data_IF_228132735683
#
_entry.id   IF_228132735683
#
_cell.length_a   1.000
_cell.length_b   1.000
_cell.length_c   1.000
_cell.angle_alpha   90.00
_cell.angle_beta   90.00
_cell.angle_gamma   90.00
#
_symmetry.space_group_name_H-M   'P 1'
#
loop_
_entity.id
_entity.type
_entity.pdbx_description
1 polymer ?
#
# COMPACT_ATOMS: atom_id res chain seq x y z
N UNK A 1 14.75 -33.06 -47.77
CA UNK A 1 14.46 -31.42 -48.71
C UNK A 1 16.15 -30.58 -47.79
N UNK A 2 16.89 -30.59 -48.60
CA UNK A 2 18.05 -29.49 -48.38
C UNK A 2 17.67 -28.26 -48.31
N UNK A 3 17.42 -27.32 -47.88
CA UNK A 3 17.01 -25.86 -48.41
C UNK A 3 18.19 -25.09 -48.48
N UNK A 4 18.39 -25.27 -49.60
CA UNK A 4 19.53 -23.93 -50.53
C UNK A 4 19.68 -22.90 -49.84
N UNK A 5 20.09 -22.83 -49.09
CA UNK A 5 20.64 -20.81 -47.98
C UNK A 5 21.72 -20.02 -48.69
N UNK A 6 21.92 -20.13 -50.07
CA UNK A 6 22.79 -19.45 -51.06
C UNK A 6 22.20 -18.18 -51.27
N UNK A 7 20.70 -18.08 -51.56
CA UNK A 7 19.81 -16.94 -52.06
C UNK A 7 19.27 -15.86 -51.01
N UNK A 8 19.35 -16.45 -49.51
CA UNK A 8 19.53 -15.62 -48.80
C UNK A 8 20.79 -15.01 -48.28
N UNK A 9 21.74 -15.31 -48.45
CA UNK A 9 23.34 -14.62 -48.29
C UNK A 9 23.22 -13.49 -49.81
N UNK A 10 22.72 -13.63 -50.65
CA UNK A 10 22.82 -12.92 -51.51
C UNK A 10 22.05 -11.53 -51.92
N UNK A 11 20.74 -11.58 -51.03
CA UNK A 11 19.82 -10.44 -51.06
C UNK A 11 20.26 -9.09 -50.22
N UNK A 12 21.27 -8.99 -49.66
CA UNK A 12 21.59 -8.24 -48.54
C UNK A 12 22.32 -7.22 -48.37
N UNK A 13 23.35 -6.79 -49.47
CA UNK A 13 24.12 -6.56 -49.57
C UNK A 13 24.14 -4.40 -49.68
N UNK A 14 22.88 -3.63 -50.15
CA UNK A 14 22.68 -2.92 -50.34
C UNK A 14 22.67 -1.91 -48.92
N UNK A 15 23.19 -2.19 -47.47
CA UNK A 15 22.75 -1.47 -46.50
C UNK A 15 23.40 -1.96 -45.44
N UNK A 16 24.48 -3.00 -45.89
CA UNK A 16 25.34 -2.94 -44.42
C UNK A 16 24.41 -4.06 -43.39
N UNK A 17 23.24 -4.33 -43.99
CA UNK A 17 22.66 -4.81 -42.54
C UNK A 17 22.78 -6.53 -42.75
N UNK A 18 23.43 -7.26 -43.60
CA UNK A 18 23.45 -8.59 -43.61
C UNK A 18 24.22 -9.37 -42.78
N UNK A 19 25.44 -8.47 -42.25
CA UNK A 19 26.50 -9.08 -41.40
C UNK A 19 25.90 -8.71 -40.39
N UNK A 20 25.35 -7.42 -39.93
CA UNK A 20 24.47 -7.53 -38.17
C UNK A 20 23.22 -8.63 -37.88
N UNK A 21 22.83 -8.87 -38.61
CA UNK A 21 21.37 -9.79 -38.83
C UNK A 21 21.99 -11.44 -38.59
N UNK A 22 23.65 -11.58 -39.57
CA UNK A 22 24.25 -12.75 -38.70
C UNK A 22 24.92 -12.74 -37.65
N UNK A 23 25.65 -11.65 -37.10
CA UNK A 23 26.23 -11.35 -35.46
C UNK A 23 24.99 -11.66 -34.91
N UNK A 24 23.79 -11.44 -34.87
CA UNK A 24 22.59 -11.13 -34.11
C UNK A 24 21.80 -12.94 -33.85
N UNK A 25 21.84 -13.29 -34.87
CA UNK A 25 21.35 -14.61 -34.85
C UNK A 25 22.98 -15.72 -34.67
N UNK A 26 23.65 -15.46 -34.47
CA UNK A 26 24.75 -16.50 -34.39
C UNK A 26 24.86 -16.43 -32.65
N UNK A 27 24.64 -14.80 -32.15
CA UNK A 27 24.82 -14.49 -30.53
C UNK A 27 23.53 -15.33 -29.95
N UNK A 28 22.04 -14.93 -30.83
CA UNK A 28 21.01 -15.78 -30.44
C UNK A 28 21.54 -17.20 -29.96
N UNK A 29 21.54 -17.85 -31.21
CA UNK A 29 21.97 -19.54 -30.83
C UNK A 29 23.00 -20.08 -29.86
N UNK A 30 24.51 -18.97 -29.40
CA UNK A 30 25.45 -19.00 -28.79
C UNK A 30 24.49 -19.24 -27.41
N UNK A 31 23.75 -18.10 -27.31
CA UNK A 31 22.96 -17.83 -25.75
C UNK A 31 22.02 -18.90 -25.61
N UNK A 32 21.29 -19.26 -26.35
CA UNK A 32 20.45 -20.75 -26.55
C UNK A 32 20.87 -21.69 -25.80
N UNK A 33 22.20 -22.49 -26.76
CA UNK A 33 23.17 -23.28 -26.48
C UNK A 33 23.53 -22.97 -25.13
N UNK A 34 24.00 -22.17 -24.73
CA UNK A 34 24.42 -21.42 -22.90
C UNK A 34 23.42 -21.56 -22.42
N UNK A 35 22.56 -21.46 -22.76
CA UNK A 35 21.35 -21.82 -21.57
C UNK A 35 20.72 -23.27 -21.41
N UNK A 36 20.74 -24.13 -22.53
CA UNK A 36 20.62 -25.44 -22.89
C UNK A 36 21.82 -26.28 -21.87
N UNK A 37 23.12 -25.97 -22.32
CA UNK A 37 24.19 -26.14 -21.87
C UNK A 37 24.22 -26.14 -20.09
N UNK A 38 23.60 -24.80 -19.60
CA UNK A 38 23.57 -24.39 -18.08
C UNK A 38 22.84 -25.54 -18.02
N UNK A 39 21.48 -25.40 -18.07
CA UNK A 39 20.39 -26.72 -17.87
C UNK A 39 21.20 -28.46 -17.39
N UNK A 40 21.64 -28.44 -18.98
CA UNK A 40 22.11 -29.91 -18.88
C UNK A 40 23.57 -30.21 -17.50
N UNK A 41 24.11 -29.22 -18.04
CA UNK A 41 25.35 -29.51 -17.04
C UNK A 41 25.05 -28.93 -15.89
N UNK A 42 24.53 -28.51 -15.45
CA UNK A 42 23.75 -27.95 -13.77
C UNK A 42 22.96 -29.47 -13.37
N UNK A 43 22.00 -29.84 -14.27
CA UNK A 43 21.19 -31.03 -13.59
C UNK A 43 22.36 -32.29 -13.63
N UNK A 44 23.57 -32.32 -14.39
CA UNK A 44 24.12 -33.82 -14.40
C UNK A 44 25.63 -33.74 -13.34
N UNK A 45 26.34 -32.42 -13.42
CA UNK A 45 27.34 -32.08 -12.99
C UNK A 45 27.46 -31.63 -11.30
N UNK A 46 26.45 -30.86 -10.70
CA UNK A 46 26.56 -30.43 -9.77
C UNK A 46 26.34 -31.17 -8.55
N UNK A 47 25.66 -32.73 -8.66
CA UNK A 47 25.76 -33.54 -7.41
C UNK A 47 26.61 -33.37 -6.38
N UNK A 48 27.76 -33.49 -7.40
CA UNK A 48 29.40 -33.54 -5.72
C UNK A 48 30.22 -32.45 -6.09
N UNK A 49 30.11 -31.39 -6.83
CA UNK A 49 31.77 -31.00 -5.75
C UNK A 49 31.64 -29.35 -6.18
N UNK A 50 30.10 -28.39 -6.22
CA UNK A 50 29.94 -26.74 -6.18
C UNK A 50 29.70 -26.70 -5.01
N UNK A 51 29.23 -27.55 -3.59
CA UNK A 51 28.89 -26.94 -2.50
C UNK A 51 30.29 -26.30 -2.19
N UNK A 52 31.46 -25.95 -1.80
CA UNK A 52 32.87 -25.53 -1.52
C UNK A 52 32.60 -23.84 -2.41
N UNK A 53 32.53 -23.94 -3.51
CA UNK A 53 32.50 -22.40 -4.08
C UNK A 53 31.63 -21.40 -3.86
N UNK A 54 30.23 -22.09 -4.01
CA UNK A 54 29.12 -21.70 -3.13
C UNK A 54 28.66 -20.86 -1.96
N UNK A 55 29.70 -22.11 -1.10
CA UNK A 55 29.21 -21.44 0.43
C UNK A 55 30.32 -20.21 1.04
N UNK A 56 31.41 -19.93 -0.07
CA UNK A 56 31.93 -18.86 -0.24
C UNK A 56 30.86 -17.66 -0.62
N UNK A 57 29.94 -17.80 -0.82
CA UNK A 57 29.07 -16.49 -1.25
C UNK A 57 27.93 -16.53 0.00
N UNK A 58 28.14 -17.45 0.89
CA UNK A 58 26.84 -17.52 2.20
C UNK A 58 25.75 -17.41 1.38
N UNK A 59 25.64 -18.61 0.57
CA UNK A 59 24.45 -19.19 0.21
C UNK A 59 24.38 -20.86 0.11
N UNK A 60 23.35 -21.05 1.44
CA UNK A 60 23.38 -22.99 1.88
C UNK A 60 22.01 -23.02 1.16
N UNK A 61 21.50 -22.99 0.92
CA UNK A 61 20.41 -23.67 0.45
C UNK A 61 20.32 -22.88 -1.41
N UNK A 62 19.98 -23.92 -2.42
CA UNK A 62 19.70 -23.72 -3.56
C UNK A 62 18.26 -25.01 -3.69
N UNK A 63 17.18 -23.86 -3.42
CA UNK A 63 16.15 -24.96 -4.09
C UNK A 63 16.01 -25.25 -5.80
N UNK A 64 15.93 -26.62 -6.25
CA UNK A 64 16.25 -26.98 -7.53
C UNK A 64 15.36 -26.24 -8.62
N UNK A 65 14.56 -25.34 -8.36
CA UNK A 65 13.52 -24.25 -8.70
C UNK A 65 14.53 -23.64 -9.43
N UNK A 66 15.19 -23.04 -9.14
CA UNK A 66 16.47 -22.04 -9.46
C UNK A 66 17.56 -22.12 -10.61
N UNK A 67 17.86 -23.54 -10.78
CA UNK A 67 18.42 -23.88 -12.34
C UNK A 67 17.49 -24.01 -13.10
N UNK A 68 15.86 -24.28 -12.74
CA UNK A 68 15.61 -24.47 -14.13
C UNK A 68 14.75 -22.89 -14.34
N UNK A 69 14.50 -21.82 -13.45
CA UNK A 69 14.75 -20.48 -13.60
C UNK A 69 15.73 -19.98 -14.44
N UNK A 70 16.51 -19.55 -14.00
CA UNK A 70 18.26 -19.12 -14.44
C UNK A 70 17.94 -19.42 -16.08
N UNK A 71 18.02 -21.26 -16.05
CA UNK A 71 18.03 -21.57 -17.40
C UNK A 71 16.70 -20.86 -18.74
N UNK A 72 15.44 -20.91 -17.71
CA UNK A 72 14.24 -20.52 -18.74
C UNK A 72 14.61 -19.27 -18.99
N UNK A 73 15.19 -18.33 -18.28
CA UNK A 73 15.64 -16.77 -18.24
C UNK A 73 16.39 -16.59 -19.52
N UNK A 74 17.62 -17.43 -19.53
CA UNK A 74 18.79 -17.53 -20.49
C UNK A 74 18.00 -17.96 -22.20
N UNK A 75 17.02 -18.70 -22.05
CA UNK A 75 16.08 -19.10 -23.20
C UNK A 75 14.92 -17.91 -23.92
N UNK A 76 14.57 -17.70 -22.75
CA UNK A 76 13.41 -16.39 -22.97
C UNK A 76 14.13 -15.29 -23.81
N UNK A 77 15.55 -14.99 -23.02
CA UNK A 77 16.44 -14.08 -23.81
C UNK A 77 16.82 -14.57 -25.07
N UNK A 78 17.45 -15.11 -25.39
CA UNK A 78 17.39 -15.78 -26.88
C UNK A 78 16.18 -15.86 -27.91
N UNK A 79 15.02 -16.37 -27.34
CA UNK A 79 13.89 -16.23 -28.05
C UNK A 79 13.54 -15.07 -28.23
N UNK A 80 13.92 -14.08 -27.17
CA UNK A 80 13.53 -12.38 -27.61
C UNK A 80 14.19 -11.68 -28.81
N UNK A 81 15.66 -12.18 -28.40
CA UNK A 81 16.52 -11.72 -29.53
C UNK A 81 16.32 -12.35 -30.90
N UNK A 82 16.05 -13.75 -31.43
CA UNK A 82 15.61 -13.97 -32.42
C UNK A 82 14.32 -13.16 -32.88
N UNK A 83 13.77 -13.02 -32.08
CA UNK A 83 11.88 -12.25 -32.55
C UNK A 83 12.51 -10.85 -33.33
N UNK A 84 13.09 -10.40 -31.78
CA UNK A 84 13.49 -8.64 -32.21
C UNK A 84 14.16 -8.57 -34.00
N UNK A 85 15.56 -9.15 -33.87
CA UNK A 85 16.13 -9.33 -35.35
C UNK A 85 14.95 -10.13 -36.64
N UNK A 86 13.74 -11.07 -36.16
CA UNK A 86 12.78 -11.11 -37.11
C UNK A 86 12.37 -9.40 -37.66
N UNK A 87 11.52 -8.93 -36.31
CA UNK A 87 10.81 -7.57 -36.76
C UNK A 87 12.04 -6.73 -37.22
N UNK A 88 13.39 -6.57 -37.14
CA UNK A 88 14.28 -5.48 -37.91
C UNK A 88 14.26 -5.95 -39.07
N UNK A 89 14.63 -7.57 -39.79
CA UNK A 89 14.56 -7.33 -40.98
C UNK A 89 13.04 -7.90 -41.77
N UNK A 90 11.98 -7.94 -41.06
CA UNK A 90 10.63 -7.69 -41.84
C UNK A 90 10.51 -5.88 -42.12
N UNK A 91 11.66 -5.02 -41.34
CA UNK A 91 11.15 -3.89 -41.77
C UNK A 91 9.89 -3.11 -41.23
N UNK A 92 9.21 -3.27 -39.83
CA UNK A 92 8.24 -3.03 -39.02
C UNK A 92 9.40 -1.44 -38.58
N UNK A 93 8.40 -0.34 -39.34
CA UNK A 93 8.92 0.93 -39.12
C UNK A 93 7.72 0.96 -37.96
N UNK A 94 8.10 0.79 -36.76
CA UNK A 94 7.26 1.15 -35.66
C UNK A 94 7.15 2.79 -35.42
N UNK A 95 8.21 3.63 -36.30
CA UNK A 95 8.04 5.14 -35.80
C UNK A 95 6.77 5.69 -36.32
N UNK A 96 6.09 4.89 -37.32
CA UNK A 96 4.82 5.40 -37.80
C UNK A 96 3.09 5.32 -36.75
N UNK A 97 3.74 4.71 -36.11
CA UNK A 97 2.27 4.36 -34.73
C UNK A 97 2.63 5.19 -33.57
N UNK A 98 3.73 5.38 -33.23
CA UNK A 98 3.91 6.68 -31.97
C UNK A 98 3.62 7.82 -32.10
N UNK A 99 4.04 8.43 -33.52
CA UNK A 99 4.19 9.69 -33.61
C UNK A 99 2.61 10.26 -34.18
N UNK A 100 1.58 9.13 -34.12
CA UNK A 100 0.28 9.32 -34.18
C UNK A 100 -0.82 9.86 -33.77
N UNK A 101 -0.52 10.00 -32.30
CA UNK A 101 -1.23 10.22 -31.22
C UNK A 101 -1.10 11.17 -30.18
N UNK A 102 -0.27 12.22 -30.48
CA UNK A 102 0.29 13.38 -29.21
C UNK A 102 0.00 14.71 -29.73
N UNK A 103 -1.12 14.74 -31.11
CA UNK A 103 -0.86 16.03 -31.27
C UNK A 103 -2.24 16.86 -31.57
N UNK A 104 -3.42 16.38 -30.56
CA UNK A 104 -4.49 16.69 -31.01
C UNK A 104 -5.52 17.39 -29.53
N UNK A 105 -4.56 17.77 -28.32
CA UNK A 105 -5.52 18.39 -27.05
C UNK A 105 -4.64 19.53 -26.78
N UNK A 106 -3.74 20.21 -27.53
CA UNK A 106 -2.97 21.73 -27.44
C UNK A 106 -3.37 23.07 -28.52
N UNK A 107 -4.73 23.04 -28.81
CA UNK A 107 -4.87 24.42 -29.37
C UNK A 107 -6.35 24.55 -29.29
N UNK A 108 -6.92 24.77 -27.91
CA UNK A 108 -7.78 25.82 -27.81
C UNK A 108 -7.95 27.25 -27.16
N UNK A 109 -7.23 28.16 -27.65
CA UNK A 109 -7.51 29.39 -27.39
C UNK A 109 -7.27 30.47 -28.21
N UNK A 110 -8.45 31.33 -28.62
CA UNK A 110 -8.28 32.59 -29.16
C UNK A 110 -7.73 32.64 -30.00
N UNK A 111 -7.76 32.52 -31.58
CA UNK A 111 -7.53 33.38 -32.61
C UNK A 111 -8.55 33.92 -33.70
N UNK A 112 -9.27 34.97 -33.77
CA UNK A 112 -10.38 34.81 -34.88
C UNK A 112 -9.37 35.04 -36.08
N UNK A 113 -9.29 34.78 -36.61
CA UNK A 113 -8.88 34.20 -38.32
C UNK A 113 -10.31 33.90 -39.18
N UNK A 114 -9.95 35.23 -40.09
CA UNK A 114 -11.08 34.92 -41.16
C UNK A 114 -10.58 33.97 -41.81
N UNK A 115 -12.13 33.32 -42.83
CA UNK A 115 -11.79 32.28 -43.86
C UNK A 115 -11.25 32.45 -44.76
N UNK A 116 -9.67 32.02 -44.98
CA UNK A 116 -9.38 32.16 -46.26
C UNK A 116 -9.97 31.29 -47.07
N UNK A 117 -10.52 31.64 -48.09
CA UNK A 117 -10.95 30.91 -49.32
C UNK A 117 -10.10 29.60 -49.48
N UNK A 118 -10.49 28.20 -49.22
CA UNK A 118 -9.92 27.01 -50.08
C UNK A 118 -11.07 27.10 -51.25
N UNK A 119 -11.10 27.38 -52.21
CA UNK A 119 -11.86 27.15 -53.29
C UNK A 119 -12.01 25.85 -53.23
N UNK A 120 -13.00 24.94 -53.76
CA UNK A 120 -13.29 23.81 -54.24
C UNK A 120 -12.84 23.72 -55.70
N UNK A 121 -12.27 22.70 -55.85
CA UNK A 121 -11.81 22.44 -57.57
C UNK A 121 -13.24 22.46 -58.33
N UNK A 122 -13.72 23.27 -59.33
CA UNK A 122 -15.10 23.58 -59.96
C UNK A 122 -14.78 22.73 -60.93
N UNK A 123 -15.30 21.14 -60.98
CA UNK A 123 -14.95 20.68 -62.01
C UNK A 123 -15.69 21.82 -63.53
N UNK A 124 -14.97 21.08 -64.73
CA UNK A 124 -15.48 22.46 -65.58
C UNK A 124 -17.19 22.56 -65.98
N UNK A 125 -17.59 23.97 -66.19
CA UNK A 125 -19.14 23.69 -66.81
C UNK A 125 -18.62 23.87 -68.05
N UNK A 126 -19.22 22.40 -68.36
CA UNK A 126 -20.01 21.95 -69.66
C UNK A 126 -20.92 23.08 -69.80
N UNK A 127 -21.18 23.27 -71.60
CA UNK A 127 -21.67 24.37 -71.20
C UNK A 127 -23.20 23.93 -71.92
N UNK A 128 -24.07 24.38 -71.07
CA UNK A 128 -25.30 24.26 -70.98
C UNK A 128 -25.91 24.30 -72.58
N UNK A 129 -26.22 23.40 -72.90
CA UNK A 129 -26.86 23.85 -74.85
C UNK A 129 -27.99 24.47 -74.09
N UNK A 130 -28.39 25.40 -75.29
CA UNK A 130 -29.62 26.30 -75.50
C UNK A 130 -31.21 25.49 -74.97
N UNK A 131 -32.06 26.24 -74.29
CA UNK A 131 -33.20 25.57 -73.84
C UNK A 131 -33.64 25.24 -75.35
N UNK A 132 -33.59 23.46 -75.46
CA UNK A 132 -34.57 22.96 -76.97
C UNK A 132 -36.07 23.67 -76.39
N UNK A 133 -36.84 24.29 -77.68
CA UNK A 133 -38.38 24.51 -77.94
C UNK A 133 -38.68 23.55 -77.46
N UNK A 134 -39.72 23.48 -76.18
CA UNK A 134 -40.70 22.51 -75.89
C UNK A 134 -41.59 22.13 -76.98
N UNK A 135 -41.73 20.84 -77.85
CA UNK A 135 -42.34 20.43 -78.68
C UNK A 135 -44.14 20.06 -77.72
N UNK A 136 -44.77 20.24 -78.35
CA UNK A 136 -46.12 20.98 -78.06
C UNK A 136 -46.82 19.06 -77.18
N UNK A 137 -47.03 19.47 -76.08
CA UNK A 137 -47.14 18.59 -75.34
C UNK A 137 -48.82 17.74 -76.37
N UNK A 138 -48.70 16.99 -76.91
CA UNK A 138 -50.03 15.65 -77.62
C UNK A 138 -50.43 15.62 -75.94
N UNK A 139 -51.62 16.22 -76.05
CA UNK A 139 -53.09 16.07 -74.54
C UNK A 139 -53.27 14.33 -74.20
N UNK A 140 -52.68 14.12 -73.10
CA UNK A 140 -52.71 13.26 -72.73
C UNK A 140 -54.01 12.23 -72.63
N UNK A 141 -53.83 11.18 -73.18
CA UNK A 141 -55.35 10.35 -73.32
C UNK A 141 -55.31 10.19 -71.53
N UNK A 142 -56.80 10.03 -71.46
CA UNK A 142 -57.78 9.85 -70.39
C UNK A 142 -57.14 8.70 -69.68
N UNK A 143 -56.55 7.96 -70.46
CA UNK A 143 -55.84 6.36 -69.72
C UNK A 143 -54.53 6.80 -68.78
N UNK A 144 -53.68 7.88 -69.50
CA UNK A 144 -52.33 7.92 -69.41
C UNK A 144 -52.33 8.81 -68.01
N UNK A 145 -53.40 9.54 -67.99
CA UNK A 145 -53.74 10.83 -66.88
C UNK A 145 -54.22 9.56 -65.78
N UNK A 146 -55.25 8.18 -65.76
CA UNK A 146 -55.16 8.16 -64.60
C UNK A 146 -54.13 6.78 -64.45
N UNK A 147 -53.50 6.40 -64.99
CA UNK A 147 -52.19 5.93 -64.98
C UNK A 147 -51.08 6.68 -64.08
N UNK A 148 -51.01 7.47 -64.54
CA UNK A 148 -50.21 9.05 -63.44
C UNK A 148 -50.58 9.48 -61.99
N UNK A 149 -51.79 9.40 -62.25
CA UNK A 149 -52.53 9.17 -61.08
C UNK A 149 -52.43 8.23 -59.62
N UNK A 150 -52.77 7.23 -60.42
CA UNK A 150 -52.35 6.31 -59.52
C UNK A 150 -50.84 6.06 -59.15
N UNK A 151 -50.18 6.06 -60.03
CA UNK A 151 -48.53 5.92 -59.68
C UNK A 151 -47.91 6.94 -58.63
N UNK A 152 -48.76 8.27 -58.86
CA UNK A 152 -48.41 9.36 -58.38
C UNK A 152 -49.26 9.26 -56.76
N UNK A 153 -50.39 8.00 -56.72
CA UNK A 153 -50.68 7.58 -54.91
C UNK A 153 -49.56 6.92 -54.68
N UNK A 154 -48.70 5.77 -55.21
CA UNK A 154 -48.32 5.15 -54.92
C UNK A 154 -47.11 5.79 -54.57
N UNK A 155 -46.23 6.44 -55.19
CA UNK A 155 -45.28 7.22 -54.89
C UNK A 155 -45.38 7.99 -53.42
N UNK A 156 -46.36 8.60 -53.28
CA UNK A 156 -46.85 9.54 -51.74
C UNK A 156 -46.70 8.34 -50.73
N UNK A 157 -47.86 7.04 -51.78
CA UNK A 157 -47.86 5.70 -50.29
C UNK A 157 -46.49 5.51 -50.36
N UNK A 158 -45.53 5.36 -50.51
CA UNK A 158 -44.51 4.71 -50.85
C UNK A 158 -42.93 5.92 -49.72
N UNK A 159 -43.41 6.97 -50.42
CA UNK A 159 -42.60 8.12 -49.51
C UNK A 159 -43.31 7.96 -48.18
N UNK A 160 -44.29 8.26 -47.77
CA UNK A 160 -45.26 8.19 -46.46
C UNK A 160 -44.27 7.08 -45.46
N UNK A 161 -44.47 5.85 -46.39
CA UNK A 161 -43.80 4.82 -45.50
C UNK A 161 -42.65 4.90 -45.39
N UNK A 162 -41.91 5.45 -46.23
CA UNK A 162 -40.60 5.44 -45.86
C UNK A 162 -39.96 6.74 -44.72
N UNK A 163 -40.31 7.91 -44.70
CA UNK A 163 -40.99 8.41 -43.43
C UNK A 163 -41.20 8.02 -42.32
N UNK A 164 -42.19 7.38 -42.45
CA UNK A 164 -42.77 6.59 -40.86
C UNK A 164 -41.44 5.84 -40.63
N UNK A 165 -40.72 4.68 -41.26
CA UNK A 165 -39.60 4.11 -41.33
C UNK A 165 -38.65 4.78 -40.58
N UNK A 166 -38.45 6.28 -41.31
CA UNK A 166 -37.32 6.99 -41.13
C UNK A 166 -37.17 7.36 -39.07
N UNK A 167 -38.70 7.87 -39.03
CA UNK A 167 -39.11 8.66 -37.66
C UNK A 167 -38.82 7.30 -36.77
N UNK A 168 -39.41 5.99 -37.06
CA UNK A 168 -39.41 4.94 -36.26
C UNK A 168 -37.65 4.54 -35.77
N UNK A 169 -37.04 4.42 -37.00
CA UNK A 169 -35.90 4.27 -36.82
C UNK A 169 -34.91 5.41 -35.94
N UNK A 170 -35.23 6.44 -36.31
CA UNK A 170 -34.56 7.47 -35.57
C UNK A 170 -34.97 7.83 -33.72
N UNK A 171 -36.21 7.27 -33.62
CA UNK A 171 -36.87 7.10 -32.44
C UNK A 171 -36.09 6.45 -31.53
N UNK A 172 -35.74 5.03 -32.27
CA UNK A 172 -34.80 3.75 -31.79
C UNK A 172 -33.96 3.76 -31.14
N UNK A 173 -33.33 5.04 -32.37
CA UNK A 173 -31.83 5.57 -31.75
C UNK A 173 -31.31 6.44 -30.54
N UNK A 174 -32.77 7.53 -30.62
CA UNK A 174 -32.96 8.27 -29.51
C UNK A 174 -32.85 7.35 -28.12
N UNK A 175 -33.58 6.59 -28.16
CA UNK A 175 -34.03 5.56 -27.17
C UNK A 175 -32.51 4.49 -27.08
N UNK A 176 -31.93 3.94 -27.76
CA UNK A 176 -31.02 3.59 -27.44
C UNK A 176 -29.22 4.40 -26.97
N UNK A 177 -29.44 5.60 -27.34
CA UNK A 177 -28.46 6.41 -26.85
C UNK A 177 -29.28 6.46 -25.21
N UNK A 178 -30.33 7.23 -25.03
CA UNK A 178 -30.40 7.02 -23.50
C UNK A 178 -30.98 6.02 -22.44
N UNK A 179 -30.44 4.77 -23.19
CA UNK A 179 -30.55 3.46 -22.69
C UNK A 179 -28.75 3.09 -22.32
N UNK A 180 -27.79 3.38 -23.25
CA UNK A 180 -26.62 3.70 -23.38
C UNK A 180 -26.22 4.56 -21.84
N UNK A 181 -26.73 5.66 -22.10
CA UNK A 181 -26.44 6.66 -21.31
C UNK A 181 -26.93 6.52 -20.09
N UNK A 182 -28.03 6.37 -19.55
CA UNK A 182 -28.13 5.65 -18.43
C UNK A 182 -27.18 4.65 -17.98
N UNK A 183 -27.37 3.34 -18.35
CA UNK A 183 -26.15 2.23 -18.06
C UNK A 183 -24.95 3.08 -17.85
N UNK A 184 -24.25 3.67 -18.46
CA UNK A 184 -23.34 4.49 -17.92
C UNK A 184 -22.87 5.27 -16.81
N UNK A 185 -24.07 5.98 -16.10
CA UNK A 185 -24.19 7.07 -15.65
C UNK A 185 -24.05 5.67 -13.91
N UNK A 186 -25.03 4.68 -14.34
CA UNK A 186 -24.96 3.57 -13.18
C UNK A 186 -24.34 2.91 -13.10
N UNK A 187 -23.71 2.98 -14.32
CA UNK A 187 -22.26 2.59 -13.48
C UNK A 187 -21.21 3.10 -13.03
N UNK A 188 -20.92 4.27 -13.47
CA UNK A 188 -20.31 5.41 -13.04
C UNK A 188 -20.57 5.11 -11.24
N UNK A 189 -22.09 5.41 -10.76
CA UNK A 189 -22.48 5.08 -10.03
C UNK A 189 -22.17 4.13 -8.75
N UNK A 190 -22.30 3.12 -9.37
CA UNK A 190 -21.89 1.64 -8.36
C UNK A 190 -20.36 1.90 -8.40
N UNK A 191 -19.48 2.52 -9.31
CA UNK A 191 -17.91 2.37 -9.12
C UNK A 191 -17.36 3.12 -8.14
N UNK A 192 -17.97 4.52 -8.05
CA UNK A 192 -17.98 5.47 -6.73
C UNK A 192 -18.72 5.02 -5.52
N UNK A 193 -19.34 4.47 -5.57
CA UNK A 193 -19.97 3.77 -4.29
C UNK A 193 -18.87 2.78 -3.78
N UNK A 194 -18.67 1.53 -4.49
CA UNK A 194 -17.65 1.11 -4.43
C UNK A 194 -16.08 1.66 -3.72
N UNK A 195 -15.42 2.51 -4.55
CA UNK A 195 -14.48 2.96 -4.27
C UNK A 195 -14.60 3.35 -2.73
N UNK A 196 -15.96 4.68 -2.59
CA UNK A 196 -16.38 5.49 -0.89
C UNK A 196 -16.14 4.05 0.16
N UNK A 197 -17.03 2.84 -0.36
CA UNK A 197 -17.07 1.42 1.07
C UNK A 197 -15.27 1.05 0.86
N UNK A 198 -15.07 1.01 -0.27
CA UNK A 198 -12.93 0.55 -0.36
C UNK A 198 -12.38 1.77 0.96
N UNK A 199 -12.39 2.74 0.93
CA UNK A 199 -12.13 4.17 1.17
C UNK A 199 -12.46 3.44 3.15
N UNK A 200 -13.39 3.53 3.14
CA UNK A 200 -14.46 3.74 4.41
C UNK A 200 -13.43 1.99 5.29
N UNK A 201 -13.44 1.19 4.35
CA UNK A 201 -12.80 -0.25 5.00
C UNK A 201 -11.47 0.24 5.16
N UNK A 202 -10.41 0.67 4.63
CA UNK A 202 -9.29 0.93 4.48
C UNK A 202 -9.19 1.94 5.88
N UNK A 203 -9.89 2.84 5.93
CA UNK A 203 -10.06 3.80 7.18
C UNK A 203 -10.48 3.02 8.55
N UNK A 204 -11.16 2.04 8.44
CA UNK A 204 -11.77 1.18 9.57
C UNK A 204 -10.75 0.76 9.77
N UNK A 205 -10.15 0.13 9.06
CA UNK A 205 -8.31 -1.34 9.25
C UNK A 205 -7.61 -0.33 9.86
N UNK A 206 -7.52 0.88 9.60
CA UNK A 206 -6.19 2.09 10.02
C UNK A 206 -6.80 2.37 11.18
N UNK A 207 -7.83 2.90 11.69
CA UNK A 207 -7.96 2.41 13.38
C UNK A 207 -8.12 1.99 13.74
N UNK A 208 -8.80 0.62 13.29
CA UNK A 208 -8.40 -0.45 14.44
C UNK A 208 -6.91 -1.17 14.44
N UNK A 209 -6.18 -0.37 13.48
CA UNK A 209 -4.79 -1.01 13.98
C UNK A 209 -3.81 -0.07 14.57
N UNK A 210 -4.82 1.05 15.14
CA UNK A 210 -4.16 2.36 15.74
C UNK A 210 -5.06 1.81 17.19
N UNK A 211 -5.86 1.44 17.59
CA UNK A 211 -6.32 1.20 18.94
C UNK A 211 -5.47 -0.42 19.54
N UNK A 212 -4.81 0.43 20.87
CA UNK A 212 -4.45 -0.74 21.16
C UNK A 212 -4.95 -1.61 22.39
N UNK A 213 -4.93 -3.43 22.67
CA UNK A 213 -5.75 -3.54 23.03
C UNK A 213 -5.28 -3.16 24.67
N UNK A 214 -6.16 -4.39 25.57
CA UNK A 214 -5.88 -3.80 26.93
C UNK A 214 -5.03 -4.91 27.19
N UNK A 215 -3.61 -4.38 27.88
CA UNK A 215 -2.84 -5.51 27.68
C UNK A 215 -3.37 -6.49 28.86
N UNK A 216 -3.16 -8.26 28.39
CA UNK A 216 -3.94 -9.29 29.13
C UNK A 216 -2.94 -9.64 30.17
N UNK A 217 -1.71 -9.46 30.17
CA UNK A 217 -1.12 -8.87 31.40
C UNK A 217 -0.35 -8.47 32.00
N UNK A 218 -0.57 -7.46 33.51
CA UNK A 218 0.65 -6.32 33.74
C UNK A 218 1.45 -6.50 34.12
N UNK A 219 2.94 -5.93 33.72
CA UNK A 219 4.30 -6.19 34.07
C UNK A 219 3.95 -5.28 35.57
N UNK A 220 5.29 -6.06 36.05
CA UNK A 220 6.01 -5.37 37.20
C UNK A 220 6.13 -4.02 37.03
N UNK A 221 5.74 -3.04 38.20
CA UNK A 221 5.97 -1.32 37.79
C UNK A 221 7.74 -1.70 38.19
N UNK A 222 8.39 -1.12 36.96
CA UNK A 222 10.18 -0.95 37.10
C UNK A 222 9.93 0.42 37.01
N UNK A 223 11.53 0.49 38.05
CA UNK A 223 11.87 1.86 38.14
C UNK A 223 13.49 1.71 37.99
N UNK A 224 13.43 2.58 36.86
CA UNK A 224 14.80 2.78 36.13
C UNK A 224 15.40 4.46 36.26
N UNK A 225 16.85 4.36 36.67
CA UNK A 225 17.68 5.81 36.31
C UNK A 225 17.19 6.36 35.30
N UNK A 226 16.13 7.85 34.78
CA UNK A 226 16.40 8.33 33.24
C UNK A 226 17.35 8.45 32.73
N UNK A 227 18.56 8.24 33.62
CA UNK A 227 20.05 8.37 32.63
C UNK A 227 21.01 7.41 32.63
N UNK A 228 19.79 6.34 33.18
CA UNK A 228 20.84 4.98 33.05
C UNK A 228 20.41 3.91 31.23
N UNK A 229 19.56 4.59 30.81
CA UNK A 229 19.43 4.59 29.60
C UNK A 229 20.50 4.42 28.60
N UNK A 230 21.30 3.55 28.04
CA UNK A 230 21.87 3.25 26.80
C UNK A 230 21.37 3.38 24.95
N UNK A 231 22.13 3.96 24.46
CA UNK A 231 22.33 3.71 22.73
C UNK A 231 22.43 2.72 22.78
N UNK A 232 22.04 1.98 21.93
CA UNK A 232 22.09 0.28 21.10
C UNK A 232 22.87 0.72 20.05
N UNK A 233 23.14 -0.44 19.25
CA UNK A 233 24.16 0.18 17.90
C UNK A 233 23.05 0.86 17.29
N UNK A 234 22.98 2.02 16.56
CA UNK A 234 21.90 2.58 15.51
C UNK A 234 22.57 1.54 14.07
N UNK A 235 21.39 1.17 13.76
CA UNK A 235 21.18 0.71 12.23
C UNK A 235 20.82 1.26 11.22
N UNK A 236 21.21 1.58 10.15
CA UNK A 236 21.53 1.89 8.89
C UNK A 236 22.62 3.14 8.75
N UNK A 237 22.27 4.60 8.18
CA UNK A 237 23.13 5.88 8.03
C UNK A 237 22.04 6.94 8.48
N UNK A 238 22.80 7.80 9.26
CA UNK A 238 22.67 9.37 9.23
C UNK A 238 22.18 9.52 8.13
N UNK A 239 20.93 10.01 7.82
CA UNK A 239 20.47 10.60 6.97
C UNK A 239 19.23 11.22 7.39
N UNK A 240 18.87 13.07 6.78
CA UNK A 240 17.87 13.47 6.82
C UNK A 240 17.05 14.02 8.57
N UNK A 241 16.21 14.06 9.43
CA UNK A 241 15.99 14.43 10.36
C UNK A 241 16.56 13.34 11.49
N UNK A 242 16.67 13.47 12.59
CA UNK A 242 16.76 12.72 13.73
C UNK A 242 15.16 12.49 14.69
N UNK A 243 15.24 11.34 15.49
CA UNK A 243 14.25 11.39 16.08
C UNK A 243 14.78 10.22 17.49
N UNK A 244 14.10 10.74 19.04
CA UNK A 244 14.06 9.50 19.91
C UNK A 244 12.67 9.59 20.45
N UNK A 245 12.51 8.38 21.54
CA UNK A 245 11.25 8.32 21.52
C UNK A 245 11.95 7.45 22.72
N UNK A 246 12.01 8.00 24.36
CA UNK A 246 11.71 6.91 25.44
C UNK A 246 10.44 6.80 26.05
N UNK A 247 10.23 5.71 26.85
CA UNK A 247 9.27 5.15 27.40
C UNK A 247 8.97 5.59 28.42
N UNK A 248 7.81 6.04 28.62
CA UNK A 248 7.07 7.09 30.37
C UNK A 248 8.07 6.12 31.05
N UNK A 249 8.16 6.64 32.38
CA UNK A 249 8.70 6.04 33.57
C UNK A 249 8.72 5.17 34.10
N UNK A 250 9.43 3.93 34.01
CA UNK A 250 9.04 2.67 34.25
C UNK A 250 8.16 1.94 33.52
N UNK A 251 8.30 2.23 32.24
CA UNK A 251 7.38 1.46 30.86
C UNK A 251 8.88 0.78 30.19
N UNK A 252 8.76 -0.23 29.50
CA UNK A 252 9.62 -1.11 29.16
C UNK A 252 8.71 -0.99 27.67
N UNK A 253 9.73 -1.23 26.51
CA UNK A 253 8.72 -1.53 25.00
C UNK A 253 8.34 -3.41 24.90
N UNK A 254 6.90 -3.30 24.10
CA UNK A 254 6.17 -4.52 24.04
C UNK A 254 6.06 -4.60 22.76
N UNK A 255 6.01 -3.51 22.06
CA UNK A 255 5.71 -3.65 20.54
C UNK A 255 6.26 -2.21 19.29
N UNK A 256 5.52 -2.18 18.25
CA UNK A 256 5.70 -0.83 17.62
C UNK A 256 4.78 -1.24 16.53
N UNK A 257 3.96 0.10 15.91
CA UNK A 257 3.32 0.10 15.02
C UNK A 257 4.40 0.85 14.22
N UNK A 258 3.91 -0.05 12.92
CA UNK A 258 5.33 0.14 11.71
C UNK A 258 4.17 0.70 10.66
N UNK A 259 4.83 2.09 9.73
CA UNK A 259 3.88 2.52 8.74
C UNK A 259 4.84 2.47 7.53
N UNK A 260 4.08 1.87 6.40
CA UNK A 260 4.76 1.25 5.57
C UNK A 260 4.15 2.22 4.43
N UNK A 261 5.23 2.15 3.41
CA UNK A 261 4.95 2.84 2.20
C UNK A 261 5.29 2.80 1.02
N UNK A 262 5.24 2.90 -0.31
CA UNK A 262 5.73 2.15 -1.36
C UNK A 262 6.41 2.74 -2.09
N UNK A 263 7.27 3.94 -1.34
CA UNK A 263 8.61 4.39 -1.75
C UNK A 263 9.63 3.42 -1.80
N UNK A 264 10.15 3.38 -3.17
CA UNK A 264 11.25 2.40 -3.49
C UNK A 264 10.57 0.79 -3.38
N UNK A 265 9.42 0.78 -3.26
CA UNK A 265 8.93 -0.72 -2.80
C UNK A 265 8.20 -0.62 -1.18
N UNK A 266 7.90 -1.50 -1.01
CA UNK A 266 7.26 -1.30 0.45
C UNK A 266 8.22 -1.37 1.18
N UNK A 267 8.62 -0.42 1.98
CA UNK A 267 9.31 -0.06 2.94
C UNK A 267 8.95 0.73 4.23
N UNK A 268 10.11 0.88 5.39
CA UNK A 268 9.12 1.44 6.43
C UNK A 268 9.31 2.57 6.46
N UNK A 269 8.28 3.28 6.43
CA UNK A 269 8.12 5.01 6.10
C UNK A 269 8.61 5.39 7.92
N UNK A 270 7.59 5.07 8.61
CA UNK A 270 8.08 5.02 10.19
C UNK A 270 7.65 4.13 11.10
N UNK A 271 8.14 4.32 12.35
CA UNK A 271 7.62 3.63 13.62
C UNK A 271 7.22 4.25 14.63
N UNK A 272 5.96 3.62 15.54
CA UNK A 272 5.44 4.30 16.77
C UNK A 272 5.64 3.12 17.64
N UNK A 273 6.54 3.44 18.85
CA UNK A 273 7.06 2.38 19.80
C UNK A 273 5.56 2.36 20.48
N UNK A 274 5.27 0.94 21.09
CA UNK A 274 4.28 0.95 22.18
C UNK A 274 4.62 0.39 23.38
N UNK A 275 4.54 1.05 24.09
CA UNK A 275 5.00 1.14 25.93
C UNK A 275 4.31 0.28 26.90
N UNK A 276 4.84 -0.92 27.65
CA UNK A 276 3.75 -1.32 28.74
C UNK A 276 4.15 -0.09 29.75
N UNK A 277 3.48 0.17 30.99
CA UNK A 277 3.71 0.71 32.46
C UNK A 277 2.70 -0.18 32.95
N UNK A 278 3.41 -0.73 33.69
CA UNK A 278 1.81 -1.55 34.51
C UNK A 278 1.12 -2.49 33.47
N UNK A 279 0.07 -2.02 33.88
CA UNK A 279 -1.44 -2.78 33.62
C UNK A 279 -1.67 -1.99 32.27
N UNK A 280 -1.37 -1.06 31.71
CA UNK A 280 -1.51 -0.03 30.38
C UNK A 280 -0.53 -0.07 29.17
N UNK A 281 -0.75 -0.44 28.28
CA UNK A 281 -0.27 0.14 27.13
C UNK A 281 -0.16 2.00 26.97
N UNK A 282 1.04 2.12 26.21
CA UNK A 282 1.05 3.47 25.90
C UNK A 282 1.81 3.70 24.77
N UNK A 283 1.14 4.76 23.97
CA UNK A 283 1.72 4.42 22.53
C UNK A 283 3.03 6.30 22.49
N UNK A 284 4.11 5.78 22.29
CA UNK A 284 5.25 6.82 22.22
C UNK A 284 5.01 7.82 20.63
N UNK A 285 6.16 8.16 20.97
CA UNK A 285 5.77 9.73 18.98
C UNK A 285 5.73 8.87 18.06
N UNK A 286 5.51 9.24 16.97
CA UNK A 286 5.10 9.32 15.74
C UNK A 286 6.78 9.09 15.16
N UNK A 287 7.68 8.56 15.05
CA UNK A 287 8.92 8.69 14.23
C UNK A 287 9.12 7.72 13.18
N UNK A 288 9.21 9.16 11.84
CA UNK A 288 9.34 8.88 10.69
C UNK A 288 7.85 9.62 10.07
N UNK A 289 7.21 8.96 8.42
CA UNK A 289 6.26 9.57 8.04
C UNK A 289 5.22 9.02 8.67
N UNK A 290 4.16 9.29 8.95
CA UNK A 290 2.74 8.29 9.29
C UNK A 290 2.48 8.26 7.98
N UNK A 291 1.84 6.74 7.56
CA UNK A 291 1.27 6.69 6.33
C UNK A 291 -0.23 5.62 6.68
N UNK A 292 -1.18 5.14 5.45
CA UNK A 292 -2.56 4.87 5.47
C UNK A 292 -1.95 3.13 5.85
N UNK A 293 -1.16 2.36 6.07
CA UNK A 293 -0.45 1.24 6.20
C UNK A 293 -0.15 1.15 7.40
N UNK A 294 -0.69 1.11 8.45
CA UNK A 294 -0.03 0.76 9.91
C UNK A 294 -0.27 -0.96 10.10
N UNK A 295 0.88 -1.18 10.77
CA UNK A 295 0.98 -2.76 10.68
C UNK A 295 1.43 -2.46 12.46
N UNK A 296 0.55 -3.37 13.31
CA UNK A 296 1.01 -2.82 14.80
C UNK A 296 1.48 -4.09 15.19
N UNK A 297 2.39 -4.32 16.03
CA UNK A 297 3.43 -5.51 16.26
C UNK A 297 2.88 -5.49 17.58
N UNK A 298 2.99 -6.78 18.55
CA UNK A 298 2.31 -6.39 20.19
C UNK A 298 3.09 -7.74 20.43
N UNK A 299 3.92 -7.76 21.52
CA UNK A 299 4.45 -9.34 22.11
C UNK A 299 3.04 -9.79 22.36
N UNK A 300 3.50 -11.39 22.62
CA UNK A 300 2.68 -11.99 23.69
C UNK A 300 2.36 -11.33 25.26
N UNK A 301 1.81 -12.06 25.51
CA UNK A 301 1.29 -11.79 27.62
C UNK A 301 2.59 -11.88 28.01
N UNK A 302 3.06 -11.07 29.00
CA UNK A 302 4.19 -11.18 29.53
C UNK A 302 5.48 -10.85 28.67
N UNK A 303 5.98 -10.82 27.18
CA UNK A 303 6.79 -10.45 26.57
C UNK A 303 6.96 -9.20 26.31
N UNK A 304 8.09 -8.50 26.23
CA UNK A 304 9.17 -7.63 25.70
C UNK A 304 9.57 -7.55 24.52
N UNK A 305 10.32 -6.76 23.87
CA UNK A 305 11.31 -6.21 22.52
C UNK A 305 12.41 -6.34 23.32
N UNK A 306 13.19 -7.00 22.90
CA UNK A 306 14.34 -7.85 22.98
C UNK A 306 15.77 -7.28 21.85
N UNK A 307 15.03 -6.64 20.86
CA UNK A 307 15.99 -6.44 19.99
C UNK A 307 14.70 -6.04 18.43
N UNK A 308 15.87 -6.07 17.31
CA UNK A 308 15.25 -5.75 16.41
C UNK A 308 16.25 -6.35 15.06
N UNK A 309 15.50 -7.17 13.99
CA UNK A 309 15.94 -7.44 12.64
C UNK A 309 15.77 -6.28 11.76
N UNK A 310 16.36 -5.83 11.13
CA UNK A 310 16.51 -4.56 9.99
C UNK A 310 16.95 -4.90 8.22
N UNK A 311 16.15 -5.14 7.46
CA UNK A 311 17.11 -4.93 6.09
C UNK A 311 17.21 -3.42 5.83
N UNK A 312 18.27 -2.74 5.28
CA UNK A 312 18.91 -1.69 5.07
C UNK A 312 19.40 -1.90 3.35
N UNK A 313 19.29 -0.69 2.88
CA UNK A 313 19.71 -0.51 1.86
C UNK A 313 20.24 1.07 1.96
N UNK A 314 19.61 1.77 0.98
CA UNK A 314 19.09 3.78 0.83
C UNK A 314 18.45 3.80 2.22
N UNK A 315 17.35 2.98 2.17
CA UNK A 315 16.55 3.41 3.56
C UNK A 315 16.32 2.26 3.89
N UNK A 316 15.52 2.17 5.14
CA UNK A 316 14.60 0.71 5.51
C UNK A 316 13.93 -0.18 4.79
N UNK A 317 13.97 -0.92 3.91
CA UNK A 317 13.44 -2.10 3.56
C UNK A 317 12.82 -2.79 4.59
N UNK A 318 13.24 -3.50 5.13
CA UNK A 318 12.57 -4.58 6.64
C UNK A 318 12.99 -4.14 7.87
N UNK A 319 11.51 -4.40 8.74
CA UNK A 319 11.79 -3.99 10.12
C UNK A 319 11.01 -5.36 10.21
N UNK A 320 11.75 -6.50 11.96
CA UNK A 320 11.11 -7.51 12.71
C UNK A 320 11.29 -7.67 13.63
N UNK A 321 10.58 -7.28 14.49
CA UNK A 321 11.20 -7.29 15.92
C UNK A 321 11.31 -8.32 16.67
N UNK A 322 11.97 -8.58 17.70
CA UNK A 322 12.71 -9.52 18.28
C UNK A 322 11.72 -9.46 19.83
N UNK A 323 10.92 -10.34 19.81
CA UNK A 323 10.81 -10.34 21.56
C UNK A 323 11.21 -11.77 22.42
N UNK A 324 11.13 -11.16 23.81
CA UNK A 324 11.38 -12.00 24.43
C UNK A 324 10.20 -12.28 26.07
N UNK A 325 10.06 -13.64 26.94
CA UNK A 325 9.79 -13.11 28.01
C UNK A 325 10.44 -12.65 29.60
N UNK A 326 9.68 -11.50 29.81
CA UNK A 326 10.18 -11.06 30.99
C UNK A 326 10.06 -11.81 32.09
N UNK A 327 11.67 -12.07 32.47
CA UNK A 327 11.57 -12.88 33.80
C UNK A 327 12.28 -12.02 34.69
N UNK A 328 11.71 -11.24 35.89
CA UNK A 328 12.08 -10.49 36.98
C UNK A 328 12.73 -9.23 36.08
N UNK A 329 13.57 -8.66 36.09
CA UNK A 329 14.19 -7.53 35.55
C UNK A 329 15.08 -7.91 34.03
N UNK A 330 15.37 -9.22 33.65
CA UNK A 330 15.70 -9.48 32.65
C UNK A 330 14.58 -10.67 31.54
N UNK A 331 14.82 -9.90 30.33
CA UNK A 331 14.33 -11.32 29.09
C UNK A 331 15.66 -12.23 29.39
N UNK A 332 14.39 -13.22 29.40
CA UNK A 332 15.43 -15.16 28.69
C UNK A 332 15.49 -15.20 27.23
N UNK A 333 16.61 -14.69 26.83
CA UNK A 333 17.21 -15.46 25.43
C UNK A 333 16.55 -16.59 24.82
N UNK A 334 16.48 -17.13 25.64
CA UNK A 334 16.51 -18.88 25.49
C UNK A 334 15.28 -19.59 24.65
N UNK A 335 14.11 -18.07 25.24
CA UNK A 335 12.78 -18.28 25.18
C UNK A 335 12.09 -17.37 24.21
N UNK A 336 13.50 -16.65 23.28
CA UNK A 336 13.09 -15.55 22.17
C UNK A 336 12.29 -15.68 20.76
N UNK A 337 11.47 -15.15 20.31
CA UNK A 337 10.90 -15.52 19.22
C UNK A 337 10.69 -14.29 18.34
N UNK A 338 10.52 -14.03 17.12
CA UNK A 338 10.51 -13.25 16.25
C UNK A 338 9.02 -12.87 15.82
N UNK A 339 8.81 -11.47 15.52
CA UNK A 339 7.25 -10.96 14.95
C UNK A 339 7.04 -11.05 13.96
N UNK A 340 6.18 -10.24 12.98
CA UNK A 340 5.89 -10.35 12.06
C UNK A 340 6.90 -9.74 11.35
N UNK A 341 7.23 -10.07 10.03
CA UNK A 341 8.31 -8.96 9.34
C UNK A 341 7.72 -8.02 8.61
N UNK A 342 8.31 -6.75 8.31
CA UNK A 342 7.58 -5.61 7.79
C UNK A 342 8.24 -4.99 6.69
N UNK A 343 7.40 -4.76 5.64
CA UNK A 343 8.45 -3.90 4.34
C UNK A 343 8.86 -5.75 3.27
N UNK A 344 9.69 -5.08 2.58
CA UNK A 344 9.91 -6.04 1.80
C UNK A 344 11.53 -6.57 2.20
N UNK A 345 12.06 -7.33 1.05
CA UNK A 345 13.27 -8.19 1.20
C UNK A 345 14.31 -7.46 0.56
N UNK A 346 14.46 -6.24 0.73
CA UNK A 346 15.74 -5.57 0.27
C UNK A 346 16.88 -5.20 0.94
N UNK A 347 18.22 -4.38 0.80
CA UNK A 347 18.80 -3.90 1.69
C UNK A 347 20.01 -5.21 2.05
N UNK A 348 20.77 -4.83 3.19
CA UNK A 348 21.64 -6.02 3.42
C UNK A 348 21.25 -5.81 4.82
N UNK A 349 21.05 -7.16 5.62
CA UNK A 349 20.50 -7.08 6.93
C UNK A 349 21.53 -7.25 7.60
N UNK A 350 20.83 -6.37 9.04
CA UNK A 350 21.35 -5.44 10.07
C UNK A 350 20.48 -6.10 11.31
N UNK A 351 21.03 -6.27 12.79
CA UNK A 351 20.21 -7.18 13.61
C UNK A 351 21.20 -6.22 14.88
N UNK A 352 20.14 -5.86 15.83
CA UNK A 352 20.81 -5.51 16.79
C UNK A 352 19.91 -6.47 18.09
N UNK A 353 20.17 -6.69 19.17
CA UNK A 353 20.13 -7.81 20.38
C UNK A 353 20.52 -7.33 21.23
N UNK A 354 19.65 -7.29 22.46
CA UNK A 354 19.76 -6.38 24.04
C UNK A 354 20.79 -7.38 25.43
N UNK A 355 20.99 -8.25 24.52
CA UNK A 355 21.36 -9.25 25.35
C UNK A 355 20.57 -9.67 27.12
N UNK A 356 19.56 -9.72 27.04
CA UNK A 356 18.74 -10.64 27.78
C UNK A 356 18.23 -8.88 28.45
N UNK A 357 18.80 -7.55 28.27
CA UNK A 357 18.44 -6.43 28.54
C UNK A 357 17.02 -5.91 28.28
N UNK A 358 16.27 -4.80 28.67
CA UNK A 358 14.70 -4.70 28.36
C UNK A 358 15.03 -3.07 26.93
N UNK A 359 14.48 -3.53 26.48
CA UNK A 359 14.59 -1.46 25.62
C UNK A 359 13.25 -1.06 26.10
N UNK A 360 13.92 0.11 26.43
CA UNK A 360 13.17 1.44 27.17
C UNK A 360 12.83 3.00 25.80
N UNK A 361 12.89 2.05 24.67
CA UNK A 361 12.98 3.15 24.10
C UNK A 361 13.32 3.25 22.02
N UNK A 362 13.34 3.94 21.26
CA UNK A 362 14.18 3.76 20.28
C UNK A 362 14.57 5.14 19.66
N UNK A 363 15.71 5.64 18.41
CA UNK A 363 15.90 6.31 18.05
C UNK A 363 16.99 6.40 16.24
N UNK A 364 16.75 7.41 15.84
CA UNK A 364 16.97 6.72 14.53
C UNK A 364 17.09 8.36 13.58
N UNK A 365 17.04 8.21 12.46
CA UNK A 365 16.62 9.47 11.89
C UNK A 365 15.84 8.70 10.19
N UNK A 366 15.48 9.46 9.67
CA UNK A 366 14.24 9.42 8.54
C UNK A 366 14.47 10.92 7.44
N UNK A 367 14.29 10.84 6.44
CA UNK A 367 13.67 11.54 5.75
C UNK A 367 12.20 11.90 5.44
N UNK A 368 11.66 13.28 5.40
CA UNK A 368 10.39 13.27 5.49
C UNK A 368 9.62 13.37 4.07
N UNK A 369 8.84 12.40 4.28
CA UNK A 369 7.67 11.81 3.30
C UNK A 369 8.60 11.05 2.45
N UNK A 370 9.74 10.08 3.08
CA UNK A 370 10.13 9.34 3.00
C UNK A 370 10.54 8.25 3.73
N UNK A 371 11.23 7.68 4.38
CA UNK A 371 11.07 6.30 4.89
C UNK A 371 12.32 6.32 5.73
N UNK A 372 12.36 5.59 6.77
CA UNK A 372 13.24 5.53 7.89
C UNK A 372 14.58 5.13 6.98
N UNK A 373 15.64 5.50 7.79
CA UNK A 373 17.08 5.46 7.53
C UNK A 373 17.90 5.10 8.39
N UNK A 374 17.71 5.16 9.08
CA UNK A 374 18.67 4.52 10.22
C UNK A 374 16.99 4.18 11.43
N UNK A 375 17.57 3.04 12.66
CA UNK A 375 16.81 2.76 13.71
C UNK A 375 18.30 2.19 14.38
N UNK A 376 17.64 2.73 15.89
CA UNK A 376 18.33 2.21 17.06
C UNK A 376 17.69 2.00 18.12
N UNK A 377 18.26 1.58 19.14
CA UNK A 377 17.26 0.89 20.72
C UNK A 377 17.70 1.39 21.63
N UNK A 378 16.91 1.93 22.59
CA UNK A 378 17.61 2.65 23.94
C UNK A 378 17.59 1.32 24.89
N UNK A 379 18.49 0.70 25.57
CA UNK A 379 18.82 -0.69 26.22
C UNK A 379 18.62 0.04 27.70
N UNK A 380 17.68 -0.61 28.38
CA UNK A 380 18.08 -0.48 30.28
C UNK A 380 19.07 -1.40 30.36
N UNK A 381 20.20 -0.46 30.82
CA UNK A 381 21.15 -2.08 31.52
C UNK A 381 20.36 -2.88 32.98
N UNK A 382 20.02 -1.89 33.94
CA UNK A 382 19.42 -2.64 34.87
C UNK A 382 18.16 -1.74 35.51
N UNK A 383 17.20 -2.38 35.36
CA UNK A 383 15.92 -2.43 36.12
C UNK A 383 16.22 -2.99 37.41
N UNK A 384 15.17 -2.09 38.40
CA UNK A 384 14.39 -2.60 39.29
C UNK A 384 13.11 -2.78 39.65
N UNK A 385 12.71 -4.18 39.81
CA UNK A 385 11.27 -4.04 40.30
C UNK A 385 10.91 -3.29 41.23
N UNK A 386 10.32 -1.95 41.57
CA UNK A 386 9.96 -1.54 42.48
C UNK A 386 9.09 -2.51 43.17
N UNK A 387 9.46 -3.10 44.61
CA UNK A 387 8.00 -3.76 45.48
C UNK A 387 7.05 -3.10 44.49
N UNK A 388 5.91 -3.55 43.86
CA UNK A 388 4.55 -3.40 43.57
C UNK A 388 3.97 -2.19 45.16
N UNK A 389 3.64 -0.99 44.94
CA UNK A 389 3.50 -0.67 45.68
C UNK A 389 2.08 -1.37 46.75
N UNK A 390 2.99 -1.87 47.76
CA UNK A 390 2.09 -2.57 48.54
C UNK A 390 0.66 -2.45 48.76
N UNK A 391 -0.61 -3.19 47.77
CA UNK A 391 -1.63 -3.45 47.66
C UNK A 391 -2.06 -2.20 48.72
N UNK A 392 -2.54 -1.28 48.20
CA UNK A 392 -2.76 0.13 49.24
C UNK A 392 -3.36 0.09 50.31
N UNK A 393 -2.70 -0.73 51.29
CA UNK A 393 -2.74 -1.17 52.47
C UNK A 393 -4.09 -1.24 52.73
N UNK A 394 -4.74 -2.80 52.44
CA UNK A 394 -6.15 -2.76 51.78
C UNK A 394 -7.08 -2.11 52.60
N UNK A 395 -7.34 -0.71 52.13
CA UNK A 395 -7.66 0.38 52.67
C UNK A 395 -8.78 0.28 53.83
N UNK A 396 -9.02 0.52 55.31
CA UNK A 396 -9.48 -0.47 55.99
C UNK A 396 -10.88 0.46 56.17
N UNK A 397 -11.84 -1.22 56.14
CA UNK A 397 -13.31 -0.92 55.93
C UNK A 397 -13.39 -0.12 57.25
N UNK A 398 -14.15 1.07 57.65
CA UNK A 398 -14.03 2.00 58.50
C UNK A 398 -15.90 2.25 58.54
N UNK A 399 -16.11 2.29 59.46
CA UNK A 399 -18.04 3.03 59.60
C UNK A 399 -17.32 5.03 59.30
N UNK A 400 -17.97 5.19 58.58
CA UNK A 400 -18.05 6.85 58.56
C UNK A 400 -19.33 7.13 58.96
N UNK A 401 -19.52 8.18 60.00
CA UNK A 401 -20.44 8.41 60.68
C UNK A 401 -20.91 9.96 60.10
N UNK A 402 -22.14 10.40 60.07
CA UNK A 402 -22.50 11.67 59.36
C UNK A 402 -22.23 12.89 60.71
N UNK A 403 -22.22 14.25 60.58
CA UNK A 403 -21.93 15.16 61.38
C UNK A 403 -23.58 15.43 62.41
N UNK A 404 -23.92 14.97 62.06
CA UNK A 404 -25.31 15.01 63.17
C UNK A 404 -25.31 13.48 63.70
N UNK A 405 -24.72 12.60 63.49
CA UNK A 405 -24.64 11.13 63.65
C UNK A 405 -25.51 10.56 63.70
N UNK A 406 -26.66 10.74 62.99
CA UNK A 406 -27.63 10.05 62.39
C UNK A 406 -27.49 9.09 61.29
N UNK A 407 -26.31 9.09 60.70
CA UNK A 407 -26.21 8.16 59.40
C UNK A 407 -24.76 7.56 59.54
N UNK A 408 -24.71 6.53 59.66
CA UNK A 408 -23.44 5.55 59.68
C UNK A 408 -23.42 4.47 58.29
N UNK A 409 -22.25 4.42 57.89
CA UNK A 409 -21.83 3.57 56.61
C UNK A 409 -20.55 2.89 56.70
N UNK A 410 -20.54 1.54 56.65
CA UNK A 410 -19.44 1.08 56.33
C UNK A 410 -19.22 1.34 55.13
N UNK A 411 -17.92 1.87 54.81
CA UNK A 411 -17.52 2.10 53.63
C UNK A 411 -15.56 2.21 53.85
N UNK A 412 -15.10 1.85 52.65
CA UNK A 412 -13.64 2.09 51.95
C UNK A 412 -13.51 3.68 51.59
N UNK A 413 -12.38 4.49 52.25
CA UNK A 413 -12.32 5.55 51.67
C UNK A 413 -11.68 5.65 50.56
N UNK A 414 -12.11 6.22 48.63
CA UNK A 414 -11.25 5.64 47.97
C UNK A 414 -10.56 6.95 47.20
N UNK A 415 -11.45 8.08 47.32
CA UNK A 415 -10.82 9.61 47.08
C UNK A 415 -11.09 10.75 47.93
N UNK A 416 -10.28 11.73 47.94
CA UNK A 416 -10.81 13.19 48.27
C UNK A 416 -10.15 13.94 47.22
N UNK A 417 -11.87 14.33 46.65
CA UNK A 417 -11.94 15.40 45.76
C UNK A 417 -11.31 16.79 45.70
N UNK A 418 -11.12 17.64 44.99
CA UNK A 418 -10.59 19.11 45.20
C UNK A 418 -12.33 19.71 44.81
N UNK A 419 -13.23 19.66 45.11
CA UNK A 419 -14.40 20.16 45.23
C UNK A 419 -14.71 20.16 47.00
N UNK A 420 -14.10 19.38 47.86
CA UNK A 420 -14.03 19.13 49.08
C UNK A 420 -15.17 17.65 49.20
N UNK A 421 -15.54 17.34 48.19
CA UNK A 421 -16.32 15.55 48.67
C UNK A 421 -15.34 14.69 48.83
N UNK A 422 -15.62 13.54 49.72
CA UNK A 422 -15.27 12.25 49.55
C UNK A 422 -15.84 10.78 48.76
N UNK A 423 -15.37 10.70 48.17
CA UNK A 423 -15.88 9.43 46.74
C UNK A 423 -15.65 8.20 48.16
N UNK A 424 -16.35 7.80 48.59
CA UNK A 424 -16.62 6.28 49.37
C UNK A 424 -17.20 4.95 48.73
N UNK A 425 -16.56 3.88 49.26
CA UNK A 425 -16.95 2.58 48.42
C UNK A 425 -17.93 1.91 49.42
N UNK A 426 -19.15 2.12 49.21
CA UNK A 426 -19.46 0.55 50.25
C UNK A 426 -19.12 -0.85 50.20
N UNK A 427 -19.31 -1.34 51.71
CA UNK A 427 -19.12 -2.94 51.34
C UNK A 427 -19.91 -3.51 50.20
N UNK A 428 -21.00 -3.07 49.83
CA UNK A 428 -21.81 -3.69 48.87
C UNK A 428 -21.17 -3.49 47.23
N UNK A 429 -20.16 -2.65 47.22
CA UNK A 429 -19.74 -2.19 45.73
C UNK A 429 -20.45 -0.80 45.77
N UNK A 430 -21.02 0.02 45.47
CA UNK A 430 -21.61 0.84 45.45
C UNK A 430 -21.08 2.01 46.18
N UNK A 431 -20.35 3.26 45.15
CA UNK A 431 -20.04 4.51 45.55
C UNK A 431 -20.91 5.26 45.81
N UNK A 432 -20.40 5.92 46.64
CA UNK A 432 -21.07 7.39 47.48
C UNK A 432 -20.23 8.84 47.25
N UNK A 433 -21.01 10.08 47.12
CA UNK A 433 -19.74 10.78 47.03
C UNK A 433 -20.55 12.02 48.03
N UNK A 434 -20.04 12.34 49.35
CA UNK A 434 -20.29 12.76 50.59
C UNK A 434 -19.77 14.24 51.06
N UNK A 435 -19.76 15.09 50.81
CA UNK A 435 -19.13 16.28 51.42
C UNK A 435 -18.72 16.02 52.48
N UNK A 436 -17.14 17.03 52.49
CA UNK A 436 -16.38 16.77 53.80
C UNK A 436 -16.51 16.89 55.08
N UNK A 437 -17.73 18.12 54.39
CA UNK A 437 -18.44 19.03 55.99
C UNK A 437 -19.49 17.88 56.36
N UNK A 438 -20.03 17.07 55.68
CA UNK A 438 -21.37 16.22 56.31
C UNK A 438 -20.54 15.15 56.78
N UNK A 439 -19.16 14.95 57.37
CA UNK A 439 -18.67 13.86 58.21
C UNK A 439 -18.87 14.42 59.60
N UNK A 440 -18.42 13.22 60.27
CA UNK A 440 -17.91 13.21 61.91
C UNK A 440 -16.60 14.08 61.99
N UNK A 441 -15.87 14.97 63.16
CA UNK A 441 -15.17 15.64 63.14
C UNK A 441 -13.82 14.60 63.07
N UNK A 442 -14.45 13.41 63.78
CA UNK A 442 -13.49 12.22 63.83
C UNK A 442 -13.10 11.49 62.37
N UNK A 443 -13.81 11.40 61.37
CA UNK A 443 -14.10 10.55 60.29
C UNK A 443 -12.82 11.95 59.38
N UNK A 444 -13.22 13.41 59.26
CA UNK A 444 -12.86 14.37 58.89
C UNK A 444 -11.32 14.33 59.30
N UNK A 445 -11.03 14.19 60.70
CA UNK A 445 -9.22 14.36 60.63
C UNK A 445 -8.32 12.90 59.89
N UNK A 446 -9.65 11.42 60.18
CA UNK A 446 -9.34 10.62 59.31
C UNK A 446 -8.94 10.78 57.90
N UNK A 447 -9.84 11.18 57.22
CA UNK A 447 -10.00 11.62 55.42
C UNK A 447 -8.53 12.79 55.50
N UNK A 448 -8.47 13.87 56.25
CA UNK A 448 -7.03 14.73 55.88
C UNK A 448 -5.63 14.03 56.77
N UNK A 449 -5.65 13.19 57.19
CA UNK A 449 -4.26 11.96 57.26
C UNK A 449 -4.13 11.53 56.43
N UNK A 450 -5.02 11.36 55.04
CA UNK A 450 -5.15 10.20 53.87
C UNK A 450 -4.85 11.49 52.69
N UNK A 451 -4.89 12.38 52.81
CA UNK A 451 -5.04 13.58 51.68
C UNK A 451 -3.02 13.95 51.79
#
# INVERSE_FOLDING_TARGET
MMVDWMPLLAAGDEAGKGPALLIFFALGIIFFLLGVYSIVTKTVLLRARDRWIFAMFGWTEFSDSFAVFTGACYCLGGVLFVVTAIAVSMGFNLEAQLNGQGNQVANQQVAVQQPQGNKPNRPAVEKAAPPQPSQPVMGETPEEKAAREEEDRQRKAEFDARMRKMEEDDQRREQERADREAAEMERKRQAEEAERKRQQELEAARKAALTLPEPPQALPVFTYVAGTVQEGTLLGRVKGERFMDHAPEGGVMVGAIFFIDDHFGTSVAGVQPIYQVGDKYVKGAVCGTETDQPVQQLAEPGGVVAGVKTRIGLIMDRAQLAYGPLKGTRIDPNQGYFGLAVGQDGGSPKDFYADGKAIGGIFGSYEPGKSLTSLGMYVIPRMQASAMPAAPAAAEMRTFTSADGKFRIEAKLQKVNDDGTVTLLKKEGGEISVPLTSLSEEDRKYVNSRK
#
